data_IF_719261787702
#
_entry.id   IF_719261787702
#
_cell.length_a   1.000
_cell.length_b   1.000
_cell.length_c   1.000
_cell.angle_alpha   90.00
_cell.angle_beta   90.00
_cell.angle_gamma   90.00
#
_symmetry.space_group_name_H-M   'P 1'
#
loop_
_entity.id
_entity.type
_entity.pdbx_description
1 polymer ?
#
# COMPACT_ATOMS: atom_id res chain seq x y z
N UNK A 1 12.49 5.87 19.95
CA UNK A 1 13.14 5.58 18.61
C UNK A 1 13.11 4.44 18.52
N UNK A 2 12.82 3.56 17.54
CA UNK A 2 13.65 1.98 17.21
C UNK A 2 14.38 2.17 16.58
N UNK A 3 15.58 1.32 17.09
CA UNK A 3 16.68 0.97 17.23
C UNK A 3 17.43 1.01 15.67
N UNK A 4 18.13 1.10 14.96
CA UNK A 4 18.63 0.98 13.69
C UNK A 4 18.97 -0.61 13.57
N UNK A 5 19.28 -0.94 14.59
CA UNK A 5 19.66 -2.72 14.44
C UNK A 5 18.53 -3.13 14.54
N UNK A 6 17.08 -3.12 15.38
CA UNK A 6 15.85 -3.71 15.37
C UNK A 6 15.09 -3.21 13.56
N UNK A 7 15.61 -2.18 13.18
CA UNK A 7 14.91 -1.93 11.85
C UNK A 7 15.86 -2.76 10.72
N UNK A 8 17.02 -2.99 11.08
CA UNK A 8 17.65 -4.05 9.99
C UNK A 8 17.67 -5.72 10.33
N UNK A 9 17.03 -5.90 11.63
CA UNK A 9 16.89 -7.34 11.61
C UNK A 9 15.54 -7.81 11.67
N UNK A 10 14.78 -6.58 11.37
CA UNK A 10 13.46 -7.22 10.74
C UNK A 10 13.35 -7.10 9.23
N UNK A 11 13.90 -6.24 8.34
CA UNK A 11 14.31 -6.06 7.20
C UNK A 11 14.92 -7.12 6.90
N UNK A 12 15.90 -8.18 7.52
CA UNK A 12 16.22 -9.47 6.88
C UNK A 12 15.67 -10.39 7.29
N UNK A 13 14.71 -10.57 8.38
CA UNK A 13 13.21 -11.30 8.45
C UNK A 13 12.43 -11.41 7.24
N UNK A 14 12.21 -10.29 7.07
CA UNK A 14 11.19 -9.89 5.90
C UNK A 14 11.61 -9.87 4.44
N UNK A 15 12.78 -9.97 4.30
CA UNK A 15 13.62 -9.81 3.16
C UNK A 15 12.76 -10.56 1.80
N UNK A 16 12.30 -11.76 1.76
CA UNK A 16 12.39 -12.73 0.59
C UNK A 16 10.77 -12.09 0.40
N UNK A 17 9.73 -11.76 1.44
CA UNK A 17 8.37 -10.69 1.40
C UNK A 17 8.21 -9.75 0.87
N UNK A 18 9.44 -9.08 1.02
CA UNK A 18 9.86 -7.80 0.42
C UNK A 18 10.14 -7.94 -1.13
N UNK A 19 11.12 -9.28 -1.19
CA UNK A 19 11.34 -9.11 -2.80
C UNK A 19 10.11 -9.61 -3.59
N UNK A 20 9.22 -10.43 -3.21
CA UNK A 20 8.02 -10.53 -3.77
C UNK A 20 7.05 -9.05 -3.71
N UNK A 21 6.39 -8.45 -2.96
CA UNK A 21 6.33 -7.32 -2.94
C UNK A 21 6.96 -6.43 -3.96
N UNK A 22 8.38 -6.54 -3.86
CA UNK A 22 9.24 -5.42 -4.59
C UNK A 22 9.28 -6.00 -5.95
N UNK A 23 8.91 -6.96 -6.61
CA UNK A 23 8.48 -6.89 -7.93
C UNK A 23 7.72 -6.63 -8.57
N UNK A 24 6.61 -6.08 -7.99
CA UNK A 24 5.26 -5.04 -8.09
C UNK A 24 5.87 -3.62 -7.69
N UNK A 25 6.77 -3.46 -6.76
CA UNK A 25 7.04 -2.22 -5.94
C UNK A 25 7.96 -1.42 -5.84
N UNK A 26 8.88 -1.54 -6.88
CA UNK A 26 10.22 -1.13 -6.69
C UNK A 26 10.01 -0.07 -7.57
N UNK A 27 9.65 0.27 -8.55
CA UNK A 27 9.78 1.20 -9.59
C UNK A 27 8.22 2.31 -9.14
N UNK A 28 7.24 1.80 -8.68
CA UNK A 28 6.21 2.22 -8.98
C UNK A 28 5.45 2.67 -7.52
N UNK A 29 5.56 2.07 -6.15
CA UNK A 29 5.31 2.50 -4.91
C UNK A 29 6.04 3.25 -4.63
N UNK A 30 7.01 3.70 -4.94
CA UNK A 30 7.90 4.77 -4.10
C UNK A 30 7.47 6.48 -4.79
N UNK A 31 7.23 5.82 -6.14
CA UNK A 31 6.72 6.99 -6.98
C UNK A 31 5.39 7.55 -6.44
N UNK A 32 4.35 6.54 -6.73
CA UNK A 32 3.08 6.70 -6.36
C UNK A 32 2.81 7.15 -4.69
N UNK A 33 3.98 7.35 -3.86
CA UNK A 33 3.19 7.68 -2.53
C UNK A 33 4.11 9.26 -2.92
N UNK A 34 5.24 9.45 -3.37
CA UNK A 34 5.35 10.73 -3.95
C UNK A 34 3.86 11.54 -4.68
N UNK A 35 3.45 10.93 -5.54
CA UNK A 35 2.43 11.63 -6.41
C UNK A 35 1.21 11.37 -5.13
N UNK A 36 0.93 10.73 -4.22
CA UNK A 36 -0.26 10.84 -3.45
C UNK A 36 0.40 12.25 -2.35
N UNK A 37 0.96 12.21 -1.83
CA UNK A 37 1.69 13.40 -1.15
C UNK A 37 1.40 14.76 -1.58
N UNK A 38 2.08 14.94 -3.05
CA UNK A 38 1.38 15.86 -3.91
C UNK A 38 0.21 15.77 -4.63
N UNK A 39 -0.67 15.03 -4.64
CA UNK A 39 -1.99 15.39 -4.45
C UNK A 39 -2.98 15.62 -3.40
N UNK A 40 -2.34 15.18 -2.84
CA UNK A 40 -3.04 15.47 -1.01
C UNK A 40 -2.25 16.64 0.08
N UNK A 41 -1.30 17.27 -0.70
CA UNK A 41 -0.73 18.10 0.34
C UNK A 41 -0.27 17.86 1.40
N UNK A 42 0.59 15.99 1.61
CA UNK A 42 0.88 15.85 2.66
C UNK A 42 2.41 15.70 3.08
N UNK A 43 2.94 15.60 3.99
CA UNK A 43 4.20 16.03 4.22
C UNK A 43 5.29 14.82 3.90
N UNK A 44 4.97 14.71 2.76
CA UNK A 44 5.93 13.25 2.38
C UNK A 44 5.27 11.84 2.49
N UNK A 45 6.55 11.24 1.94
CA UNK A 45 5.83 9.07 1.50
C UNK A 45 5.49 9.01 3.31
N UNK A 46 5.80 9.31 4.24
CA UNK A 46 5.73 8.72 5.89
C UNK A 46 3.76 9.15 5.64
N UNK A 47 3.51 10.14 5.56
CA UNK A 47 2.33 10.55 5.92
C UNK A 47 1.09 10.23 5.02
N UNK A 48 1.87 9.97 3.62
CA UNK A 48 1.08 9.15 2.24
C UNK A 48 0.42 7.71 2.70
N UNK A 49 1.41 7.14 2.80
CA UNK A 49 1.40 5.78 3.78
C UNK A 49 0.07 5.46 4.91
N UNK A 50 0.43 6.69 5.61
CA UNK A 50 -0.85 6.74 6.87
C UNK A 50 -2.24 7.37 6.57
N UNK A 51 -2.43 8.15 5.59
CA UNK A 51 -3.19 8.88 4.45
C UNK A 51 -3.73 7.30 3.66
N UNK A 52 -2.94 6.52 2.97
CA UNK A 52 -3.82 5.53 2.28
C UNK A 52 -4.71 4.56 2.73
N UNK A 53 -3.55 3.99 4.08
CA UNK A 53 -4.67 3.27 5.14
C UNK A 53 -5.93 3.68 5.73
N UNK A 54 -6.08 5.17 6.05
CA UNK A 54 -7.26 6.34 6.20
C UNK A 54 -8.32 6.14 5.41
N UNK A 55 -8.14 6.49 4.25
CA UNK A 55 -8.58 5.94 3.02
C UNK A 55 -9.76 4.73 2.37
N UNK A 56 -8.40 4.14 2.77
CA UNK A 56 -8.95 2.58 3.16
C UNK A 56 -10.27 1.91 3.96
N UNK A 57 -9.64 2.70 5.36
CA UNK A 57 -10.50 1.85 5.94
C UNK A 57 -11.70 3.21 5.74
N UNK A 58 -11.96 4.05 5.27
CA UNK A 58 -13.18 4.94 4.72
C UNK A 58 -13.73 4.25 4.15
N UNK A 59 -13.57 3.33 3.12
CA UNK A 59 -13.95 3.07 1.96
C UNK A 59 -14.50 1.79 2.68
N UNK A 60 -13.92 0.91 3.39
CA UNK A 60 -14.60 -0.60 3.92
C UNK A 60 -15.63 -0.12 4.69
N UNK A 61 -15.41 0.90 5.46
CA UNK A 61 -16.76 1.21 6.49
C UNK A 61 -17.88 1.63 5.42
N UNK A 62 -17.57 2.93 4.08
CA UNK A 62 -18.27 3.18 3.52
C UNK A 62 -19.30 1.52 2.78
N UNK A 63 -18.45 0.34 2.41
CA UNK A 63 -18.96 -0.79 1.56
C UNK A 63 -20.33 -1.16 2.61
N UNK A 64 -20.06 -1.33 3.98
CA UNK A 64 -21.15 -1.92 4.65
C UNK A 64 -22.87 -1.10 3.90
N UNK A 65 -22.49 -0.03 3.96
CA UNK A 65 -23.88 0.78 3.42
C UNK A 65 -23.70 1.30 2.13
N UNK A 66 -23.28 1.37 1.54
CA UNK A 66 -22.78 1.56 -0.42
C UNK A 66 -22.79 0.41 -1.05
N UNK A 67 -23.77 -0.26 -1.72
CA UNK A 67 -23.13 -1.27 -2.56
C UNK A 67 -22.23 -0.63 -3.77
N UNK A 68 -22.33 0.27 -4.45
CA UNK A 68 -21.37 1.52 -5.29
C UNK A 68 -19.38 1.07 -4.12
N UNK A 69 -19.59 1.94 -3.11
CA UNK A 69 -18.71 1.35 -2.43
C UNK A 69 -18.06 0.03 -2.22
N UNK A 70 -18.87 -0.81 -1.89
CA UNK A 70 -18.45 -1.99 -1.84
C UNK A 70 -18.13 -2.98 -3.34
N UNK A 71 -18.89 -2.71 -4.39
CA UNK A 71 -18.32 -3.16 -5.80
C UNK A 71 -16.96 -2.27 -6.10
N UNK A 72 -16.75 -1.29 -5.75
CA UNK A 72 -15.31 -0.12 -6.20
C UNK A 72 -14.31 -0.96 -5.25
N UNK A 73 -14.62 -1.16 -3.64
CA UNK A 73 -13.63 -1.87 -3.32
C UNK A 73 -13.61 -3.64 -3.96
N UNK A 74 -14.30 -4.40 -4.27
CA UNK A 74 -13.88 -5.69 -4.60
C UNK A 74 -13.43 -5.57 -5.85
N UNK A 75 -13.60 -4.08 -6.85
CA UNK A 75 -12.56 -4.42 -8.20
C UNK A 75 -11.35 -3.79 -8.03
N UNK A 76 -10.93 -2.93 -7.08
CA UNK A 76 -9.45 -2.85 -6.54
C UNK A 76 -8.78 -4.47 -5.91
N UNK A 77 -9.74 -4.78 -4.89
CA UNK A 77 -8.94 -5.61 -4.54
C UNK A 77 -8.48 -7.14 -5.49
N UNK A 78 -9.89 -7.18 -6.72
CA UNK A 78 -9.53 -8.30 -8.17
C UNK A 78 -8.25 -7.31 -8.39
N UNK A 79 -8.09 -6.56 -9.12
CA UNK A 79 -7.27 -5.63 -9.67
C UNK A 79 -5.76 -6.40 -8.75
N UNK A 80 -5.57 -5.60 -7.21
CA UNK A 80 -4.93 -5.65 -7.16
C UNK A 80 -3.81 -7.43 -7.09
N UNK A 81 -5.03 -8.10 -6.57
CA UNK A 81 -4.67 -9.85 -6.54
C UNK A 81 -3.85 -10.34 -7.75
N UNK A 82 -4.85 -9.80 -8.71
CA UNK A 82 -4.00 -9.76 -10.37
C UNK A 82 -2.89 -9.13 -10.74
N UNK A 83 -2.33 -8.17 -10.46
CA UNK A 83 -1.27 -7.84 -10.45
C UNK A 83 -0.37 -8.50 -9.57
N UNK A 84 -0.35 -8.96 -8.53
CA UNK A 84 0.27 -9.35 -7.81
C UNK A 84 1.46 -10.58 -7.93
N UNK A 85 0.08 -11.41 -8.45
CA UNK A 85 -0.05 -12.98 -8.99
C UNK A 85 0.77 -12.51 -10.94
N UNK A 86 0.59 -11.83 -11.77
CA UNK A 86 1.32 -11.55 -12.67
C UNK A 86 2.91 -10.91 -12.22
N UNK A 87 3.07 -10.77 -11.38
CA UNK A 87 4.06 -9.87 -11.10
C UNK A 87 4.89 -11.00 -10.09
N UNK A 88 4.39 -11.81 -9.92
CA UNK A 88 4.77 -12.72 -9.03
C UNK A 88 6.06 -13.53 -9.86
N UNK A 89 6.86 -13.39 -8.77
CA UNK A 89 8.92 -14.18 -9.48
C UNK A 89 8.63 -16.40 -9.59
#
# INVERSE_FOLDING_TARGET
MTTTRSQKRWRDKNRLLKSQLNVMARRNAHDTLDELARAYRLRGKGEAVAFACFVARGLMQRAAYSPEAARMLEDFAVSYHRDRDLYAP
#
